data_IF_478311579137
#
_entry.id   IF_478311579137
#
_cell.length_a   1.000
_cell.length_b   1.000
_cell.length_c   1.000
_cell.angle_alpha   90.00
_cell.angle_beta   90.00
_cell.angle_gamma   90.00
#
_symmetry.space_group_name_H-M   'P 1'
#
loop_
_entity.id
_entity.type
_entity.pdbx_description
1 polymer ?
#
# COMPACT_ATOMS: atom_id res chain seq x y z
N UNK A 1 20.08 -10.88 -26.79
CA UNK A 1 20.01 -11.21 -25.39
C UNK A 1 18.50 -9.96 -24.70
N UNK A 2 17.34 -11.06 -24.93
CA UNK A 2 16.33 -9.83 -25.00
C UNK A 2 16.44 -9.28 -23.26
N UNK A 3 16.15 -7.66 -23.26
CA UNK A 3 16.41 -7.55 -22.25
C UNK A 3 15.36 -7.34 -21.58
N UNK A 4 15.28 -7.75 -19.86
CA UNK A 4 14.06 -8.35 -18.94
C UNK A 4 13.22 -7.06 -19.23
N UNK A 5 11.69 -7.20 -19.30
CA UNK A 5 10.66 -6.44 -19.41
C UNK A 5 10.59 -6.04 -17.94
N UNK A 6 10.47 -4.70 -18.00
CA UNK A 6 10.56 -3.88 -16.61
C UNK A 6 9.90 -3.96 -15.65
N UNK A 7 9.31 -4.68 -14.93
CA UNK A 7 8.76 -5.43 -13.80
C UNK A 7 8.03 -5.16 -12.81
N UNK A 8 8.13 -3.16 -12.59
CA UNK A 8 8.51 -2.53 -11.49
C UNK A 8 7.45 -2.02 -11.03
N UNK A 9 6.59 -1.00 -11.97
CA UNK A 9 5.78 -0.44 -11.73
C UNK A 9 4.21 -0.28 -11.50
N UNK A 10 3.94 -1.85 -10.95
CA UNK A 10 2.09 -1.71 -10.42
C UNK A 10 1.88 -1.22 -8.78
N UNK A 11 3.03 -0.90 -8.50
CA UNK A 11 2.88 -0.75 -7.00
C UNK A 11 3.13 1.32 -6.63
N UNK A 12 4.06 1.91 -7.59
CA UNK A 12 4.80 3.17 -7.83
C UNK A 12 3.41 3.87 -8.08
N UNK A 13 2.88 4.81 -6.92
CA UNK A 13 2.11 5.83 -6.58
C UNK A 13 1.21 5.90 -5.94
N UNK A 14 0.43 6.90 -5.67
CA UNK A 14 -0.94 7.28 -4.74
C UNK A 14 -1.92 6.48 -5.00
N UNK A 15 -2.11 5.89 -3.50
CA UNK A 15 -3.32 5.26 -3.32
C UNK A 15 -4.03 5.83 -2.25
N UNK A 16 -5.49 6.04 -2.35
CA UNK A 16 -6.49 5.95 -1.14
C UNK A 16 -7.66 5.43 -0.67
N UNK A 17 -7.66 5.17 0.56
CA UNK A 17 -9.13 4.48 0.61
C UNK A 17 -10.80 4.97 -0.20
N UNK A 18 -11.74 3.79 -0.24
CA UNK A 18 -12.53 4.65 -0.81
C UNK A 18 -13.62 5.38 -0.56
N UNK A 19 -13.73 6.69 -1.44
CA UNK A 19 -14.54 7.55 -0.54
C UNK A 19 -15.85 7.58 0.76
N UNK A 20 -15.79 6.33 0.47
CA UNK A 20 -17.13 6.17 0.94
C UNK A 20 -17.10 5.52 2.80
N UNK A 21 -15.85 5.85 2.72
CA UNK A 21 -14.86 5.38 4.19
C UNK A 21 -15.33 6.49 5.18
N UNK A 22 -15.31 6.70 6.39
CA UNK A 22 -15.51 7.62 7.54
C UNK A 22 -13.89 8.09 7.83
N UNK A 23 -12.75 7.00 7.11
CA UNK A 23 -11.73 7.20 7.47
C UNK A 23 -10.87 7.31 6.08
N UNK A 24 -10.08 8.77 6.23
CA UNK A 24 -8.84 8.66 5.25
C UNK A 24 -7.91 8.57 5.27
N UNK A 25 -7.35 7.35 4.28
CA UNK A 25 -6.11 6.91 4.46
C UNK A 25 -5.03 6.92 3.06
N UNK A 26 -4.15 7.55 2.98
CA UNK A 26 -3.31 7.67 1.70
C UNK A 26 -2.54 6.87 1.69
N UNK A 27 -1.66 6.00 1.04
CA UNK A 27 -0.36 5.23 0.96
C UNK A 27 0.29 6.14 -0.63
N UNK A 28 1.67 6.19 -0.17
CA UNK A 28 2.12 6.49 -1.33
C UNK A 28 3.41 5.95 -1.33
N UNK A 29 3.75 4.94 -2.46
CA UNK A 29 4.69 3.88 -3.16
C UNK A 29 5.42 4.36 -3.81
N UNK A 30 7.03 4.37 -3.56
CA UNK A 30 7.76 5.28 -4.55
C UNK A 30 9.55 4.79 -4.16
N UNK A 31 10.68 5.03 -4.93
CA UNK A 31 11.67 4.95 -5.28
C UNK A 31 12.77 6.14 -4.58
N UNK A 32 13.34 5.89 -3.53
CA UNK A 32 13.95 6.02 -2.64
C UNK A 32 15.31 6.78 -3.65
N UNK A 33 15.56 7.77 -3.08
CA UNK A 33 17.45 8.08 -3.76
C UNK A 33 18.22 7.23 -4.15
N UNK A 34 18.32 6.08 -3.29
CA UNK A 34 19.07 4.51 -3.06
C UNK A 34 18.49 4.02 -4.51
N UNK A 35 17.26 4.36 -5.48
CA UNK A 35 16.78 3.42 -5.97
C UNK A 35 16.00 2.38 -5.27
N UNK A 36 15.69 2.35 -3.99
CA UNK A 36 14.75 1.14 -3.14
C UNK A 36 13.58 1.81 -2.92
N UNK A 37 12.64 0.56 -3.37
CA UNK A 37 10.89 0.95 -2.55
C UNK A 37 11.16 1.11 -1.38
N UNK A 38 10.33 2.54 -1.20
CA UNK A 38 10.02 2.55 0.16
C UNK A 38 8.42 3.06 0.01
N UNK A 39 7.81 3.61 1.01
CA UNK A 39 6.35 3.89 1.63
C UNK A 39 6.04 5.14 2.23
N UNK A 40 5.24 5.98 2.26
CA UNK A 40 4.55 6.75 3.20
C UNK A 40 3.40 6.48 3.29
N UNK A 41 3.10 6.07 4.53
CA UNK A 41 1.29 6.04 5.21
C UNK A 41 0.74 7.24 5.90
N UNK A 42 -0.17 7.27 5.53
CA UNK A 42 -0.84 8.89 6.38
C UNK A 42 -2.19 8.82 6.40
N UNK A 43 -2.47 9.73 7.38
CA UNK A 43 -4.38 9.66 8.02
C UNK A 43 -3.95 10.88 8.61
N UNK A 44 -5.41 10.97 9.69
CA UNK A 44 -5.27 11.74 10.13
C UNK A 44 -4.68 12.21 11.42
N UNK A 45 -4.57 10.71 11.93
CA UNK A 45 -3.11 10.55 13.42
C UNK A 45 -2.47 9.76 12.98
N UNK A 46 -2.27 8.95 11.99
CA UNK A 46 -1.15 7.75 11.36
C UNK A 46 -0.32 8.46 10.85
N UNK A 47 1.29 8.70 10.84
CA UNK A 47 2.12 8.62 9.82
C UNK A 47 3.12 7.48 10.37
N UNK A 48 3.14 6.76 8.86
CA UNK A 48 4.75 5.79 9.17
C UNK A 48 5.15 5.85 7.55
N UNK A 49 6.36 5.84 7.79
CA UNK A 49 7.35 5.71 6.36
C UNK A 49 8.33 4.64 6.67
N UNK A 50 8.47 3.83 5.70
CA UNK A 50 9.65 2.60 5.51
C UNK A 50 9.71 2.33 4.65
N UNK A 51 10.39 0.74 4.10
CA UNK A 51 10.84 0.20 3.17
C UNK A 51 9.76 -0.81 2.84
N UNK A 52 9.25 -0.60 1.52
CA UNK A 52 8.58 -1.49 0.77
C UNK A 52 9.25 -2.62 -0.36
N UNK A 53 9.01 -3.89 -0.58
CA UNK A 53 9.32 -5.43 -0.83
C UNK A 53 8.01 -5.66 -2.11
N UNK A 54 8.49 -5.67 -2.88
CA UNK A 54 7.56 -6.41 -4.19
C UNK A 54 8.10 -8.23 -4.26
N UNK A 55 6.98 -8.74 -4.48
CA UNK A 55 6.76 -9.89 -4.85
C UNK A 55 5.51 -10.74 -5.38
N UNK A 56 5.72 -10.50 -6.32
CA UNK A 56 4.70 -11.24 -7.76
C UNK A 56 3.56 -9.93 -7.60
N UNK A 57 2.08 -10.62 -6.85
CA UNK A 57 1.32 -9.33 -6.68
C UNK A 57 1.11 -9.11 -5.06
N UNK A 58 1.81 -9.06 -4.76
CA UNK A 58 2.36 -8.97 -3.03
C UNK A 58 3.07 -7.67 -2.72
N UNK A 59 2.91 -6.97 -2.42
CA UNK A 59 3.72 -5.49 -1.47
C UNK A 59 3.52 -5.25 0.02
N UNK A 60 4.96 -6.22 0.18
CA UNK A 60 5.35 -5.67 2.11
C UNK A 60 5.87 -4.64 2.46
N UNK A 61 5.24 -4.03 3.27
CA UNK A 61 5.46 -2.45 3.83
C UNK A 61 6.29 -2.95 5.43
N UNK A 62 7.60 -2.80 5.63
CA UNK A 62 8.29 -3.65 6.77
C UNK A 62 7.69 -3.29 8.26
N UNK A 63 6.99 -2.00 8.10
CA UNK A 63 6.68 -1.57 9.57
C UNK A 63 4.72 -2.20 9.54
N UNK A 64 4.34 -2.48 8.38
CA UNK A 64 2.91 -2.40 7.76
C UNK A 64 2.36 -3.51 8.53
N UNK A 65 2.93 -3.93 7.17
CA UNK A 65 2.20 -5.58 6.73
C UNK A 65 2.56 -5.50 5.17
N UNK A 66 1.66 -6.42 4.55
CA UNK A 66 1.60 -7.30 3.28
C UNK A 66 -0.20 -6.64 2.42
N UNK A 67 -0.07 -6.16 1.57
CA UNK A 67 -1.56 -5.64 0.84
C UNK A 67 -1.01 -6.48 -0.45
N UNK A 68 -2.02 -7.24 -1.27
CA UNK A 68 -2.62 -7.90 -2.56
C UNK A 68 -3.26 -6.80 -3.59
N UNK A 69 -2.16 -6.88 -4.76
CA UNK A 69 -2.70 -5.89 -5.91
C UNK A 69 -3.29 -6.88 -7.01
N UNK A 70 -4.52 -6.16 -7.41
CA UNK A 70 -5.13 -6.38 -8.33
C UNK A 70 -5.60 -5.67 -9.61
N UNK A 71 -4.69 -6.28 -10.45
CA UNK A 71 -4.28 -5.91 -11.79
C UNK A 71 -5.95 -5.50 -12.76
N UNK A 72 -6.48 -6.05 -12.50
CA UNK A 72 -8.00 -6.01 -13.17
C UNK A 72 -8.28 -4.42 -12.95
N UNK A 73 -8.46 -4.23 -11.36
CA UNK A 73 -9.00 -3.15 -11.07
C UNK A 73 -7.85 -2.69 -9.98
N UNK A 74 -6.82 -1.61 -10.51
CA UNK A 74 -5.48 -1.65 -10.17
C UNK A 74 -5.88 -0.56 -8.67
N UNK A 75 -6.28 -1.28 -7.64
CA UNK A 75 -6.02 -1.66 -6.10
C UNK A 75 -4.91 -2.44 -5.21
N UNK A 76 -5.18 -2.04 -3.79
CA UNK A 76 -4.51 -2.42 -3.24
C UNK A 76 -5.63 -2.66 -2.03
N UNK A 77 -5.34 -4.17 -1.38
CA UNK A 77 -6.04 -4.76 -0.53
C UNK A 77 -5.13 -5.31 0.78
N UNK A 78 -5.52 -4.64 2.03
CA UNK A 78 -4.99 -5.29 3.12
C UNK A 78 -5.93 -5.28 4.39
N UNK A 79 -5.43 -6.53 5.26
CA UNK A 79 -5.94 -6.53 5.95
C UNK A 79 -5.56 -5.35 7.22
N UNK A 80 -6.36 -5.08 7.75
CA UNK A 80 -6.74 -3.52 8.70
C UNK A 80 -6.54 -4.22 10.34
N UNK A 81 -6.35 -5.69 10.60
CA UNK A 81 -6.25 -6.45 11.75
C UNK A 81 -4.97 -7.38 11.60
N UNK A 82 -4.64 -7.51 12.54
CA UNK A 82 -3.51 -8.46 12.59
C UNK A 82 -3.92 -10.23 13.15
N UNK A 83 -3.26 -11.15 13.24
CA UNK A 83 -3.65 -12.61 13.49
C UNK A 83 -4.13 -12.45 15.00
N UNK A 84 -4.45 -11.80 15.27
CA UNK A 84 -4.87 -11.93 17.08
C UNK A 84 -6.19 -10.69 17.14
N UNK A 85 -6.71 -10.11 15.82
CA UNK A 85 -7.57 -9.20 15.75
C UNK A 85 -7.57 -8.09 16.71
N UNK A 86 -5.94 -7.66 16.70
CA UNK A 86 -5.35 -6.81 17.77
C UNK A 86 -4.82 -5.69 17.50
N UNK A 87 -4.81 -5.73 16.55
CA UNK A 87 -3.48 -4.67 16.34
C UNK A 87 -4.10 -4.17 14.58
N UNK A 88 -4.31 -2.86 15.07
CA UNK A 88 -5.16 -2.11 13.59
C UNK A 88 -3.40 -1.32 13.28
N UNK A 89 -3.68 -1.08 11.63
CA UNK A 89 -2.71 -0.22 11.05
C UNK A 89 -2.55 1.05 10.73
N UNK A 90 -3.75 1.26 10.43
CA UNK A 90 -4.89 2.10 10.29
C UNK A 90 -5.78 2.56 11.62
N UNK A 91 -6.23 4.28 11.36
CA UNK A 91 -7.31 4.51 12.28
C UNK A 91 -8.68 4.25 12.17
N UNK A 92 -8.69 3.37 10.66
CA UNK A 92 -9.91 3.15 10.21
C UNK A 92 -10.04 1.90 11.14
N UNK A 93 -11.96 1.41 11.48
CA UNK A 93 -12.35 0.81 11.89
C UNK A 93 -12.93 -0.92 11.11
N UNK A 94 -12.83 -0.57 9.95
CA UNK A 94 -12.49 -1.52 8.61
C UNK A 94 -11.49 -2.67 8.82
N UNK A 95 -12.47 -4.02 9.15
CA UNK A 95 -11.34 -4.93 9.08
C UNK A 95 -10.68 -5.31 7.85
N UNK A 96 -10.88 -5.21 6.91
CA UNK A 96 -10.35 -4.52 5.48
C UNK A 96 -10.07 -3.07 4.74
N UNK A 97 -9.08 -3.36 4.26
CA UNK A 97 -8.67 -1.87 3.69
C UNK A 97 -8.76 -1.93 1.95
N UNK A 98 -9.05 -1.23 1.31
CA UNK A 98 -8.96 -1.39 -0.48
C UNK A 98 -8.51 -0.11 -0.65
N UNK A 99 -7.21 0.16 -0.87
CA UNK A 99 -6.72 1.44 -1.56
C UNK A 99 -7.14 1.61 -3.33
N UNK A 100 -7.56 2.46 -3.78
CA UNK A 100 -7.56 2.85 -5.12
C UNK A 100 -6.80 3.73 -5.54
N UNK A 101 -6.27 3.49 -6.71
CA UNK A 101 -5.05 3.97 -6.97
C UNK A 101 -5.31 5.34 -7.64
N UNK A 102 -4.65 6.64 -7.11
CA UNK A 102 -5.13 8.00 -6.77
C UNK A 102 -4.76 8.45 -8.41
N UNK A 103 -5.44 8.91 -9.40
CA UNK A 103 -5.07 9.80 -10.49
C UNK A 103 -4.18 11.07 -10.06
N UNK A 104 -3.41 11.34 -10.64
CA UNK A 104 -3.02 12.91 -10.81
C UNK A 104 -4.04 13.52 -11.54
#
# INVERSE_FOLDING_TARGET
IAEPAPYVEPFLGRWQTAASSTCQVALEVYRDEAGNLAFDLKGQSLVRSGAANVSGTELALADVGAMQYDDATPSLGMSNIDENNSRRFSECNEDYLFFLRGGN
#
